data_IF_020146508108
#
_entry.id   IF_020146508108
#
_cell.length_a   1.000
_cell.length_b   1.000
_cell.length_c   1.000
_cell.angle_alpha   90.00
_cell.angle_beta   90.00
_cell.angle_gamma   90.00
#
_symmetry.space_group_name_H-M   'P 1'
#
loop_
_entity.id
_entity.type
_entity.pdbx_description
1 polymer ?
#
# COMPACT_ATOMS: atom_id res chain seq x y z
N UNK A 1 -1.38 23.40 -24.59
CA UNK A 1 -0.63 23.95 -23.86
C UNK A 1 -1.42 24.50 -22.87
N UNK A 2 -1.43 23.44 -21.89
CA UNK A 2 -2.18 24.55 -20.45
C UNK A 2 -1.94 25.26 -19.20
N UNK A 3 -2.40 26.46 -18.88
CA UNK A 3 -2.01 27.84 -18.73
C UNK A 3 -1.03 27.42 -17.34
N UNK A 4 0.14 28.04 -16.89
CA UNK A 4 0.47 27.98 -15.58
C UNK A 4 -0.01 28.67 -15.06
N UNK A 5 -0.39 28.42 -13.88
CA UNK A 5 -0.75 29.49 -12.56
C UNK A 5 0.51 29.50 -11.55
N UNK A 6 0.73 30.79 -11.67
CA UNK A 6 1.81 30.59 -10.93
C UNK A 6 1.69 31.38 -9.16
N UNK A 7 2.06 31.18 -8.09
CA UNK A 7 1.15 31.56 -7.00
C UNK A 7 2.95 31.47 -6.43
N UNK A 8 2.26 32.85 -5.08
CA UNK A 8 3.67 33.73 -4.48
C UNK A 8 4.44 32.68 -3.47
N UNK A 9 5.86 33.11 -3.16
CA UNK A 9 6.71 32.28 -2.34
C UNK A 9 6.09 32.54 -1.04
N UNK A 10 6.11 31.49 -0.05
CA UNK A 10 5.79 30.58 1.39
C UNK A 10 4.62 29.07 0.61
N UNK A 11 4.34 28.86 -0.08
CA UNK A 11 3.31 27.61 -0.20
C UNK A 11 4.12 26.57 -0.26
N UNK A 12 4.38 25.72 1.09
CA UNK A 12 4.17 24.30 0.63
C UNK A 12 3.84 23.82 -0.47
N UNK A 13 4.70 23.06 -1.00
CA UNK A 13 4.58 22.50 -2.58
C UNK A 13 3.54 21.92 -2.57
N UNK A 14 2.08 21.96 -2.89
CA UNK A 14 1.19 21.30 -3.10
C UNK A 14 1.43 20.08 -4.11
N UNK A 15 1.93 18.68 -3.93
CA UNK A 15 2.92 18.42 -4.81
C UNK A 15 1.87 17.95 -5.90
N UNK A 16 2.81 18.69 -6.69
CA UNK A 16 1.48 18.68 -8.45
C UNK A 16 1.28 17.17 -8.80
N UNK A 17 0.51 16.66 -8.49
CA UNK A 17 0.05 15.13 -8.99
C UNK A 17 0.14 15.10 -10.31
N UNK A 18 0.92 14.09 -10.88
CA UNK A 18 1.21 14.81 -12.77
C UNK A 18 0.12 13.21 -12.94
N UNK A 19 -0.17 12.16 -11.96
CA UNK A 19 -1.34 10.77 -12.40
C UNK A 19 -2.43 11.34 -12.75
N UNK A 20 -3.30 11.07 -13.49
CA UNK A 20 -4.86 11.31 -13.67
C UNK A 20 -5.54 10.35 -12.56
N UNK A 21 -6.47 10.77 -12.06
CA UNK A 21 -7.84 9.57 -11.08
C UNK A 21 -7.24 8.42 -11.42
N UNK A 22 -7.57 7.78 -12.42
CA UNK A 22 -7.47 6.74 -13.17
C UNK A 22 -6.20 5.93 -12.53
N UNK A 23 -5.24 6.63 -13.18
CA UNK A 23 -4.12 5.98 -13.01
C UNK A 23 -3.20 6.11 -11.52
N UNK A 24 -4.14 6.77 -10.38
CA UNK A 24 -3.78 6.75 -8.89
C UNK A 24 -4.56 5.78 -8.35
N UNK A 25 -5.74 4.94 -9.06
CA UNK A 25 -6.81 4.07 -8.80
C UNK A 25 -5.59 2.73 -9.46
N UNK A 26 -5.47 2.83 -10.41
CA UNK A 26 -4.78 1.49 -11.03
C UNK A 26 -3.25 1.54 -9.98
N UNK A 27 -2.60 2.48 -9.49
CA UNK A 27 -1.48 1.94 -8.98
C UNK A 27 -2.42 1.87 -7.38
N UNK A 28 -3.36 2.05 -6.42
CA UNK A 28 -3.82 1.39 -5.41
C UNK A 28 -4.19 0.12 -5.59
N UNK A 29 -4.61 -0.44 -6.48
CA UNK A 29 -4.85 -1.75 -6.58
C UNK A 29 -3.89 -2.36 -7.05
N UNK A 30 -3.06 -2.16 -7.21
CA UNK A 30 -1.06 -3.08 -7.21
C UNK A 30 -1.02 -2.97 -5.71
N UNK A 31 -1.10 -1.89 -4.75
CA UNK A 31 -1.16 -1.80 -2.93
C UNK A 31 -1.63 -3.04 -2.54
N UNK A 32 -2.97 -2.92 -2.95
CA UNK A 32 -3.89 -3.88 -2.33
C UNK A 32 -3.69 -5.67 -3.01
N UNK A 33 -3.25 -5.92 -4.35
CA UNK A 33 -2.66 -7.26 -4.58
C UNK A 33 -1.14 -7.16 -3.95
N UNK A 34 -0.30 -6.71 -3.80
CA UNK A 34 0.97 -6.74 -3.17
C UNK A 34 0.47 -6.99 -1.85
N UNK A 35 -0.54 -6.64 -0.81
CA UNK A 35 -0.88 -6.84 0.48
C UNK A 35 -1.40 -8.08 0.73
N UNK A 36 -2.24 -8.89 -0.04
CA UNK A 36 -2.92 -9.68 -0.63
C UNK A 36 -1.20 -11.09 -0.49
N UNK A 37 -0.75 -10.89 -1.79
CA UNK A 37 0.31 -11.78 -1.78
C UNK A 37 1.11 -11.88 -0.78
N UNK A 38 1.28 -10.79 -0.08
CA UNK A 38 2.36 -10.61 1.42
C UNK A 38 1.97 -11.29 2.48
N UNK A 39 0.48 -11.18 2.84
CA UNK A 39 -0.26 -12.22 3.72
C UNK A 39 -0.50 -13.75 3.33
N UNK A 40 -0.45 -14.23 1.67
CA UNK A 40 -0.76 -15.20 1.46
C UNK A 40 0.51 -16.14 1.59
N UNK A 41 1.45 -15.34 1.37
CA UNK A 41 3.14 -16.14 1.46
C UNK A 41 3.01 -16.04 3.18
N UNK A 42 3.02 -15.21 3.73
CA UNK A 42 2.94 -15.54 5.79
C UNK A 42 2.14 -16.58 5.64
N UNK A 43 0.69 -17.17 5.26
CA UNK A 43 0.17 -18.10 5.78
C UNK A 43 0.84 -19.45 5.29
N UNK A 44 1.05 -19.21 3.81
CA UNK A 44 1.81 -20.44 3.52
C UNK A 44 2.90 -21.09 4.33
N UNK A 45 3.78 -19.92 4.39
CA UNK A 45 4.84 -20.58 5.44
C UNK A 45 5.07 -20.82 7.17
N UNK A 46 3.89 -20.11 7.39
CA UNK A 46 3.64 -20.36 8.65
C UNK A 46 2.96 -21.83 9.08
N UNK A 47 1.96 -22.26 8.24
CA UNK A 47 1.19 -23.47 7.96
C UNK A 47 2.60 -24.66 7.63
N UNK A 48 3.86 -24.29 6.53
CA UNK A 48 5.28 -25.56 6.79
C UNK A 48 5.57 -25.21 7.79
N UNK A 49 5.90 -24.24 8.42
CA UNK A 49 6.69 -24.43 9.27
C UNK A 49 5.78 -25.03 10.73
N UNK A 50 4.67 -24.89 10.97
CA UNK A 50 3.79 -26.15 11.87
C UNK A 50 4.44 -27.46 11.35
N UNK A 51 4.17 -27.71 9.84
CA UNK A 51 4.60 -29.03 9.46
C UNK A 51 5.88 -29.85 10.30
N UNK A 52 6.66 -28.68 9.78
CA UNK A 52 8.18 -29.24 10.36
C UNK A 52 8.19 -29.17 11.78
N UNK A 53 7.80 -28.65 12.85
CA UNK A 53 7.73 -28.92 13.98
C UNK A 53 7.07 -30.08 13.88
N UNK A 54 5.75 -30.24 13.96
CA UNK A 54 5.43 -31.75 14.43
C UNK A 54 6.39 -33.17 13.88
N UNK A 55 7.34 -32.31 12.67
CA UNK A 55 7.71 -33.90 12.55
C UNK A 55 9.36 -33.80 12.67
N UNK A 56 9.32 -33.10 13.58
CA UNK A 56 11.06 -32.73 13.76
C UNK A 56 11.28 -33.35 15.57
N UNK A 57 11.59 -34.20 15.50
CA UNK A 57 12.33 -34.53 17.19
C UNK A 57 13.46 -33.79 17.49
N UNK A 58 13.13 -33.27 18.56
CA UNK A 58 13.95 -32.23 18.98
C UNK A 58 14.25 -30.66 18.82
N UNK A 59 15.22 -29.90 19.68
CA UNK A 59 15.49 -28.42 19.59
C UNK A 59 15.99 -27.90 18.53
N UNK A 60 16.20 -28.53 17.74
CA UNK A 60 17.42 -28.06 16.22
C UNK A 60 16.65 -27.19 15.50
N UNK A 61 15.18 -27.06 15.55
CA UNK A 61 14.41 -26.12 14.63
C UNK A 61 13.54 -24.77 15.61
N UNK A 62 13.68 -24.77 16.67
CA UNK A 62 13.46 -24.00 17.65
C UNK A 62 13.66 -22.64 17.42
N UNK A 63 14.96 -22.59 17.38
CA UNK A 63 15.57 -20.68 16.81
C UNK A 63 14.87 -20.29 15.54
N UNK A 64 14.72 -21.39 14.53
CA UNK A 64 14.42 -20.41 13.14
C UNK A 64 12.80 -20.10 13.90
N UNK A 65 11.88 -21.60 14.41
CA UNK A 65 10.70 -20.71 14.67
C UNK A 65 10.54 -19.82 15.37
N UNK A 66 11.20 -19.70 16.11
CA UNK A 66 11.54 -18.16 17.44
C UNK A 66 11.96 -16.72 16.62
N UNK A 67 12.58 -16.92 15.61
CA UNK A 67 12.92 -15.97 14.56
C UNK A 67 11.58 -15.84 13.83
N UNK A 68 11.16 -16.48 13.12
CA UNK A 68 10.05 -16.69 12.42
C UNK A 68 8.71 -15.91 13.04
N UNK A 69 8.46 -16.46 14.03
CA UNK A 69 7.24 -15.93 14.83
C UNK A 69 7.56 -14.65 15.43
N UNK A 70 9.11 -14.52 15.82
CA UNK A 70 9.28 -12.72 15.81
C UNK A 70 9.30 -11.71 14.59
N UNK A 71 9.31 -12.50 13.55
CA UNK A 71 9.40 -11.28 12.02
C UNK A 71 7.80 -11.17 12.04
N UNK A 72 6.57 -12.85 11.73
CA UNK A 72 5.81 -12.66 11.37
C UNK A 72 4.76 -11.37 11.87
N UNK A 73 4.69 -10.89 13.16
CA UNK A 73 3.98 -9.59 13.02
C UNK A 73 4.47 -8.24 12.41
N UNK A 74 5.58 -8.35 11.89
CA UNK A 74 6.51 -7.04 11.15
C UNK A 74 5.78 -7.36 9.67
N UNK A 75 5.50 -8.43 9.33
CA UNK A 75 4.87 -8.77 8.05
C UNK A 75 3.61 -8.35 7.69
N UNK A 76 2.77 -8.45 8.52
CA UNK A 76 1.43 -8.29 9.17
C UNK A 76 1.23 -6.63 9.01
N UNK A 77 2.16 -5.88 9.62
CA UNK A 77 2.23 -4.46 9.90
C UNK A 77 2.64 -4.27 8.19
N UNK A 78 3.23 -4.46 7.41
CA UNK A 78 3.71 -4.35 6.29
C UNK A 78 2.74 -4.72 4.72
N UNK A 79 1.90 -5.93 5.20
CA UNK A 79 0.56 -5.79 4.43
C UNK A 79 -0.65 -4.66 4.77
N UNK A 80 -0.99 -4.59 6.13
CA UNK A 80 -1.51 -3.13 6.30
C UNK A 80 -0.90 -1.73 5.92
N UNK A 81 0.23 -1.58 6.13
CA UNK A 81 0.70 -0.60 5.45
C UNK A 81 0.35 -0.39 3.65
N UNK A 82 0.59 -1.48 3.31
CA UNK A 82 -0.02 -1.19 1.83
C UNK A 82 -1.39 -0.84 1.60
N UNK A 83 -2.37 -1.91 2.33
CA UNK A 83 -3.60 -1.31 2.55
C UNK A 83 -3.99 0.34 2.61
N UNK A 84 -3.30 0.71 3.59
CA UNK A 84 -3.69 1.86 4.23
C UNK A 84 -2.75 2.99 2.91
N UNK A 85 -2.04 2.45 1.88
CA UNK A 85 -1.62 3.33 1.10
C UNK A 85 -2.62 3.45 0.03
N UNK A 86 -3.11 2.20 -0.48
CA UNK A 86 -4.33 1.91 -1.67
C UNK A 86 -5.22 2.73 -0.93
N UNK A 87 -6.00 3.21 0.49
CA UNK A 87 -7.14 4.36 0.69
C UNK A 87 -6.30 5.11 0.32
N UNK A 88 -5.34 5.71 0.91
CA UNK A 88 -4.72 7.22 0.72
C UNK A 88 -5.24 7.34 -0.68
N UNK A 89 -4.07 6.86 -1.38
CA UNK A 89 -4.28 6.73 -3.42
C UNK A 89 -5.84 6.44 -3.80
N UNK A 90 -6.35 6.09 -3.15
CA UNK A 90 -8.06 6.28 -3.70
C UNK A 90 -8.52 7.76 -3.45
N UNK A 91 -8.41 8.10 -1.97
CA UNK A 91 -8.95 9.30 -1.66
C UNK A 91 -8.58 10.71 -2.26
N UNK A 92 -6.98 10.40 -2.69
CA UNK A 92 -6.33 11.40 -3.12
C UNK A 92 -6.76 11.51 -5.10
N UNK A 93 -6.98 10.15 -5.69
CA UNK A 93 -8.01 10.57 -7.06
C UNK A 93 -9.36 10.98 -7.06
N UNK A 94 -9.91 10.54 -5.53
CA UNK A 94 -11.11 11.14 -5.45
C UNK A 94 -11.12 13.11 -5.87
N UNK A 95 -10.19 13.43 -4.36
CA UNK A 95 -9.91 14.73 -4.75
C UNK A 95 -9.25 15.11 -5.95
N UNK A 96 -8.95 14.99 -6.73
CA UNK A 96 -8.13 15.29 -7.93
C UNK A 96 -9.53 15.62 -9.08
N UNK A 97 -10.53 14.25 -9.04
CA UNK A 97 -11.38 13.75 -9.79
C UNK A 97 -12.43 15.38 -9.58
N UNK A 98 -13.08 15.58 -8.40
CA UNK A 98 -13.58 16.28 -8.11
C UNK A 98 -13.44 18.02 -8.29
N UNK A 99 -11.95 18.04 -8.02
CA UNK A 99 -11.34 19.27 -8.45
C UNK A 99 -11.60 19.54 -9.64
N UNK A 100 -11.35 18.82 -10.87
CA UNK A 100 -11.16 18.77 -11.75
C UNK A 100 -12.90 18.73 -12.31
N UNK A 101 -13.36 18.05 -11.78
CA UNK A 101 -15.32 18.62 -12.43
C UNK A 101 -15.75 19.89 -11.88
N UNK A 102 -15.36 20.41 -10.60
CA UNK A 102 -15.60 21.85 -10.03
C UNK A 102 -15.26 22.85 -11.14
N UNK A 103 -13.75 22.96 -11.34
CA UNK A 103 -12.86 23.94 -12.42
C UNK A 103 -13.95 23.61 -14.01
N UNK A 104 -14.23 22.33 -14.40
CA UNK A 104 -14.85 22.10 -15.63
C UNK A 104 -16.40 22.81 -15.61
N UNK A 105 -17.12 23.10 -14.22
CA UNK A 105 -18.55 23.93 -14.32
C UNK A 105 -18.20 24.90 -14.17
N UNK A 106 -17.34 25.77 -13.95
CA UNK A 106 -17.11 27.23 -13.49
C UNK A 106 -16.28 27.84 -15.29
N UNK A 107 -16.40 27.01 -15.77
CA UNK A 107 -15.81 27.50 -16.99
C UNK A 107 -16.79 27.06 -18.42
N UNK A 108 -18.12 27.85 -18.27
CA UNK A 108 -18.87 28.15 -18.89
C UNK A 108 -19.09 29.34 -19.68
#
# INVERSE_FOLDING_TARGET
>A
MYPLYKFAKGETTMAQIKLTPEELRTSANRYTEGSENVTQVLTTLTNEQAIIADNWDGSAFDSFEAQFNELSPKIKEFAQLLQDINAQLVKVADIVEQTDQDIAAQIH
#
